data_IF_953255343078
#
_entry.id   IF_953255343078
#
_cell.length_a   1.000
_cell.length_b   1.000
_cell.length_c   1.000
_cell.angle_alpha   90.00
_cell.angle_beta   90.00
_cell.angle_gamma   90.00
#
_symmetry.space_group_name_H-M   'P 1'
#
loop_
_entity.id
_entity.type
_entity.pdbx_description
1 polymer ?
#
# COMPACT_ATOMS: atom_id res chain seq x y z
N UNK A 1 -25.29 19.83 1.05
CA UNK A 1 -24.37 20.45 2.01
C UNK A 1 -23.56 19.26 2.00
N UNK A 2 -21.95 19.64 1.17
CA UNK A 2 -21.15 19.03 1.19
C UNK A 2 -20.22 19.45 2.80
N UNK A 3 -19.21 18.12 3.67
CA UNK A 3 -18.94 18.17 4.59
C UNK A 3 -17.96 19.59 4.94
N UNK A 4 -18.17 20.39 5.86
CA UNK A 4 -17.41 21.18 6.15
C UNK A 4 -15.71 20.94 5.91
N UNK A 5 -14.94 21.34 5.32
CA UNK A 5 -13.45 20.68 5.32
C UNK A 5 -12.82 20.58 6.73
N UNK A 6 -13.02 19.69 7.88
CA UNK A 6 -12.32 19.82 8.94
C UNK A 6 -11.30 19.17 8.57
N UNK A 7 -10.03 19.75 9.79
CA UNK A 7 -8.09 19.97 9.02
C UNK A 7 -8.57 18.10 9.54
N UNK A 8 -8.77 17.57 8.10
CA UNK A 8 -8.12 15.79 8.37
C UNK A 8 -6.04 15.91 8.85
N UNK A 9 -6.33 15.48 9.41
CA UNK A 9 -4.51 15.30 9.67
C UNK A 9 -4.31 13.64 9.20
N UNK A 10 -3.34 13.52 8.06
CA UNK A 10 -3.04 12.46 7.89
C UNK A 10 -2.01 12.13 8.77
N UNK A 11 -2.40 10.38 8.60
CA UNK A 11 -0.89 10.10 9.43
C UNK A 11 0.83 9.70 8.28
N UNK A 12 1.92 9.54 8.34
CA UNK A 12 2.26 9.56 7.16
C UNK A 12 3.93 8.78 7.79
N UNK A 13 4.27 7.48 7.42
CA UNK A 13 5.47 7.34 7.40
C UNK A 13 6.52 7.19 7.06
N UNK A 14 6.71 7.87 6.23
CA UNK A 14 7.52 8.58 5.08
C UNK A 14 8.26 9.94 5.98
N UNK A 15 8.62 9.82 6.44
CA UNK A 15 10.08 10.71 6.90
C UNK A 15 11.27 11.06 6.26
N UNK A 16 11.75 12.88 5.97
CA UNK A 16 12.25 13.31 4.99
C UNK A 16 13.62 13.60 6.42
N UNK A 17 14.81 12.97 6.23
CA UNK A 17 15.87 13.68 7.07
C UNK A 17 16.76 14.97 6.40
N UNK A 18 16.60 15.96 7.13
CA UNK A 18 16.52 17.10 6.40
C UNK A 18 18.14 17.47 6.50
N UNK A 19 19.00 16.70 7.39
CA UNK A 19 20.70 16.55 7.12
C UNK A 19 21.18 15.89 5.82
N UNK A 20 20.27 15.28 5.60
CA UNK A 20 21.02 14.21 4.66
C UNK A 20 20.08 14.95 3.02
N UNK A 21 19.20 15.55 3.36
CA UNK A 21 18.60 15.96 2.00
C UNK A 21 19.51 16.94 1.28
N UNK A 22 19.66 16.82 0.05
CA UNK A 22 20.43 17.73 -0.81
C UNK A 22 19.97 18.56 -2.00
N UNK A 23 18.58 17.97 -2.35
CA UNK A 23 17.32 18.47 -3.01
C UNK A 23 17.80 18.22 -4.40
N UNK A 24 17.75 17.16 -4.48
CA UNK A 24 18.37 16.47 -5.91
C UNK A 24 17.32 16.56 -6.81
N UNK A 25 16.10 16.42 -6.07
CA UNK A 25 14.67 16.18 -7.26
C UNK A 25 14.36 14.98 -7.75
N UNK A 26 14.91 14.15 -7.36
CA UNK A 26 14.85 12.79 -8.07
C UNK A 26 13.01 12.23 -7.03
N UNK A 27 13.21 12.44 -6.04
CA UNK A 27 12.08 11.88 -5.29
C UNK A 27 10.82 12.80 -5.67
N UNK A 28 11.08 14.18 -6.36
CA UNK A 28 9.85 15.29 -6.62
C UNK A 28 9.33 14.70 -8.02
N UNK A 29 10.67 14.01 -9.02
CA UNK A 29 10.15 13.50 -10.32
C UNK A 29 9.34 12.16 -9.89
N UNK A 30 9.53 10.80 -9.10
CA UNK A 30 9.53 9.72 -9.00
C UNK A 30 7.83 9.68 -8.12
N UNK A 31 7.71 10.87 -7.72
CA UNK A 31 6.60 11.13 -6.90
C UNK A 31 4.96 10.73 -8.20
N UNK A 32 3.94 9.92 -7.87
CA UNK A 32 3.00 9.82 -8.48
C UNK A 32 1.92 10.63 -8.44
N UNK A 33 1.84 11.49 -7.70
CA UNK A 33 0.77 12.15 -6.96
C UNK A 33 1.29 13.52 -6.97
N UNK A 34 2.90 14.03 -7.03
CA UNK A 34 3.30 15.28 -7.17
C UNK A 34 2.99 15.68 -6.24
N UNK A 35 2.96 14.98 -4.93
CA UNK A 35 3.34 15.19 -3.79
C UNK A 35 4.39 16.12 -2.79
N UNK A 36 5.62 15.95 -3.66
CA UNK A 36 6.84 16.77 -3.24
C UNK A 36 7.09 17.47 -4.25
N UNK A 37 7.37 18.67 -2.88
CA UNK A 37 8.55 19.81 -3.48
C UNK A 37 9.37 19.99 -3.17
N UNK A 38 10.21 20.47 -3.83
CA UNK A 38 11.66 21.31 -3.25
C UNK A 38 12.37 22.90 -3.11
N UNK A 39 12.38 22.57 -1.97
CA UNK A 39 12.43 24.32 -1.64
C UNK A 39 13.69 24.61 -0.98
N UNK A 40 13.96 26.11 -1.47
CA UNK A 40 15.67 25.68 -0.45
C UNK A 40 16.68 24.94 -0.67
N UNK A 41 16.61 24.18 -1.72
CA UNK A 41 17.61 22.74 -1.70
C UNK A 41 17.02 21.34 -0.63
N UNK A 42 15.81 21.51 0.11
CA UNK A 42 15.02 20.51 0.91
C UNK A 42 14.07 19.98 0.37
N UNK A 43 14.06 18.36 0.30
CA UNK A 43 12.42 18.28 -0.15
C UNK A 43 11.57 18.03 1.07
N UNK A 44 10.17 18.95 0.70
CA UNK A 44 8.65 18.45 1.33
C UNK A 44 7.92 17.77 0.95
N UNK A 45 7.32 17.22 1.90
CA UNK A 45 5.96 16.28 1.09
C UNK A 45 4.64 16.97 1.53
N UNK A 46 3.60 17.16 0.36
CA UNK A 46 2.37 17.65 1.16
C UNK A 46 1.06 16.65 0.89
N UNK A 47 1.07 16.80 2.61
CA UNK A 47 0.56 15.40 3.72
C UNK A 47 -0.44 14.86 2.32
N UNK A 48 -1.82 15.88 2.52
CA UNK A 48 -2.74 15.78 1.60
C UNK A 48 -2.68 14.71 0.33
N UNK A 49 -1.69 15.05 -0.52
CA UNK A 49 -1.28 14.21 -1.41
C UNK A 49 -0.74 13.07 -2.08
N UNK A 50 0.26 13.20 -0.69
CA UNK A 50 1.08 11.68 -0.05
C UNK A 50 -0.06 10.76 -0.35
N UNK A 51 0.23 9.43 -0.54
CA UNK A 51 -0.38 8.20 -0.58
C UNK A 51 1.10 7.06 0.29
N UNK A 52 2.34 7.49 0.65
CA UNK A 52 3.00 6.87 1.65
C UNK A 52 3.64 5.13 0.34
N UNK A 53 3.57 5.29 -0.55
CA UNK A 53 3.60 4.38 -2.07
C UNK A 53 5.30 3.75 -1.72
N UNK A 54 6.10 5.16 -1.01
CA UNK A 54 7.56 4.55 -0.73
C UNK A 54 8.40 4.98 -2.25
N UNK A 55 7.58 5.05 -3.32
CA UNK A 55 8.80 5.53 -4.53
C UNK A 55 9.57 6.84 -4.28
N UNK A 56 9.58 7.39 -3.61
CA UNK A 56 10.45 8.52 -3.13
C UNK A 56 11.86 7.93 -2.32
N UNK A 57 11.73 7.12 -1.31
CA UNK A 57 12.71 6.26 -0.87
C UNK A 57 13.59 5.55 -2.05
N UNK A 58 13.06 4.83 -2.80
CA UNK A 58 13.80 4.14 -4.01
C UNK A 58 14.35 5.43 -4.65
N UNK A 59 14.00 6.22 -5.08
CA UNK A 59 14.79 7.34 -5.66
C UNK A 59 15.49 8.26 -4.98
N UNK A 60 15.87 8.41 -4.07
CA UNK A 60 16.94 9.39 -3.20
C UNK A 60 17.98 9.10 -3.28
N UNK A 61 19.16 9.29 -3.97
CA UNK A 61 20.23 9.02 -3.52
C UNK A 61 21.06 9.17 -2.27
N UNK A 62 20.61 9.52 -1.40
CA UNK A 62 21.13 10.48 -0.26
C UNK A 62 20.62 9.40 1.23
N UNK A 63 19.72 8.23 0.56
CA UNK A 63 19.11 7.59 1.79
C UNK A 63 18.42 8.53 2.51
N UNK A 64 17.91 9.79 2.10
CA UNK A 64 17.45 11.08 3.11
C UNK A 64 15.65 10.67 3.50
N UNK A 65 14.84 10.00 2.45
CA UNK A 65 14.11 9.53 2.75
C UNK A 65 13.54 8.31 3.46
N UNK A 66 13.20 8.13 4.64
CA UNK A 66 12.96 7.11 5.55
C UNK A 66 11.68 6.48 6.21
N UNK A 67 11.37 4.98 5.67
CA UNK A 67 10.24 4.43 6.36
C UNK A 67 10.06 4.66 7.99
N UNK A 68 8.91 5.05 8.72
CA UNK A 68 8.92 4.79 10.51
C UNK A 68 8.14 3.57 10.44
N UNK A 69 8.58 2.39 10.69
CA UNK A 69 7.76 1.35 11.37
C UNK A 69 8.43 1.06 13.21
N UNK A 70 7.18 0.42 13.56
CA UNK A 70 7.69 0.02 14.84
C UNK A 70 8.61 -1.08 15.01
N UNK A 71 9.53 -1.08 16.25
CA UNK A 71 10.64 -1.79 16.84
C UNK A 71 9.81 -2.83 17.11
N UNK A 72 10.86 -4.28 16.83
CA UNK A 72 10.50 -5.84 18.02
C UNK A 72 10.06 -5.22 19.44
N UNK A 73 10.78 -4.30 20.07
CA UNK A 73 10.99 -4.20 21.04
C UNK A 73 9.84 -3.38 21.84
N UNK A 74 8.89 -2.77 20.89
CA UNK A 74 7.27 -1.93 21.42
C UNK A 74 6.31 -2.80 21.27
N UNK A 75 7.09 -4.53 21.06
CA UNK A 75 5.61 -5.31 21.41
C UNK A 75 5.99 -6.25 22.81
N UNK A 76 7.02 -5.84 23.36
CA UNK A 76 7.26 -5.79 25.05
C UNK A 76 5.79 -5.41 25.82
N UNK A 77 4.73 -4.52 25.52
CA UNK A 77 3.85 -3.80 26.16
C UNK A 77 2.65 -4.81 26.13
N UNK A 78 2.36 -5.70 25.50
CA UNK A 78 1.72 -6.75 25.05
C UNK A 78 1.98 -8.20 25.77
N UNK A 79 0.88 -8.69 26.65
CA UNK A 79 1.38 -10.13 27.35
C UNK A 79 0.90 -11.17 26.15
N UNK A 80 0.42 -11.17 25.11
CA UNK A 80 0.63 -12.21 24.51
C UNK A 80 1.14 -11.14 23.05
N UNK A 81 1.99 -11.25 22.51
CA UNK A 81 2.89 -11.24 21.03
C UNK A 81 2.39 -11.61 20.21
N UNK A 82 2.11 -11.36 18.96
CA UNK A 82 1.54 -12.32 17.81
C UNK A 82 2.15 -11.61 15.69
N UNK A 83 3.13 -12.30 15.90
CA UNK A 83 3.67 -11.63 14.51
C UNK A 83 2.64 -12.47 13.17
N UNK A 84 2.26 -11.24 12.52
CA UNK A 84 1.45 -11.74 11.49
C UNK A 84 1.86 -11.49 10.14
N UNK A 85 3.32 -12.72 9.74
CA UNK A 85 3.99 -12.35 8.52
C UNK A 85 3.23 -11.91 7.52
N UNK A 86 3.67 -10.82 6.92
CA UNK A 86 3.42 -10.60 5.28
C UNK A 86 3.39 -12.30 4.58
N UNK A 87 2.70 -12.80 3.16
CA UNK A 87 3.39 -13.78 2.56
C UNK A 87 4.77 -13.34 2.10
N UNK A 88 4.87 -12.43 1.65
CA UNK A 88 6.42 -11.81 1.67
C UNK A 88 7.61 -12.33 1.69
N UNK A 89 7.50 -12.45 3.40
CA UNK A 89 8.38 -12.78 4.25
C UNK A 89 9.34 -13.38 3.85
N UNK A 90 8.28 -15.08 3.14
CA UNK A 90 8.37 -16.25 2.88
C UNK A 90 9.31 -16.25 1.78
N UNK A 91 9.67 -15.42 0.79
CA UNK A 91 10.62 -15.17 -0.12
C UNK A 91 11.44 -14.07 -0.08
N UNK A 92 11.76 -14.42 1.05
CA UNK A 92 12.94 -12.74 1.18
C UNK A 92 14.28 -13.38 1.72
N UNK A 93 14.26 -14.64 1.84
CA UNK A 93 14.97 -15.00 2.52
C UNK A 93 16.21 -16.50 1.40
N UNK A 94 17.03 -17.06 1.70
CA UNK A 94 17.82 -17.89 0.86
C UNK A 94 17.15 -18.91 0.27
N UNK A 95 17.02 -19.52 -0.82
CA UNK A 95 16.22 -20.77 -0.97
C UNK A 95 16.54 -22.16 -0.25
N UNK A 96 16.93 -22.32 0.53
CA UNK A 96 17.38 -22.84 1.64
C UNK A 96 16.60 -22.43 2.77
N UNK A 97 16.02 -21.65 3.32
CA UNK A 97 15.06 -21.43 3.98
C UNK A 97 13.49 -21.26 3.89
N UNK A 98 13.19 -22.44 4.28
CA UNK A 98 11.33 -22.47 4.23
C UNK A 98 10.79 -21.91 5.64
N UNK A 99 8.89 -21.20 4.79
CA UNK A 99 8.59 -20.49 6.14
C UNK A 99 8.42 -21.51 7.29
N UNK A 100 8.55 -22.81 7.56
CA UNK A 100 9.00 -23.66 8.78
C UNK A 100 10.15 -22.86 9.59
N UNK A 101 10.73 -22.83 9.56
CA UNK A 101 12.35 -22.35 9.57
C UNK A 101 12.09 -20.51 9.83
N UNK A 102 11.30 -19.99 9.28
CA UNK A 102 11.35 -18.51 9.64
C UNK A 102 9.81 -18.18 10.33
N UNK A 103 8.78 -19.36 11.00
CA UNK A 103 7.88 -18.97 11.81
C UNK A 103 8.76 -19.58 13.57
N UNK A 104 9.33 -20.62 13.34
CA UNK A 104 10.23 -20.84 14.34
C UNK A 104 11.05 -19.59 14.53
N UNK A 105 12.10 -18.70 14.27
CA UNK A 105 12.91 -17.85 14.10
C UNK A 105 11.80 -16.76 14.65
N UNK A 106 10.66 -16.51 14.24
CA UNK A 106 9.75 -15.37 14.80
C UNK A 106 9.31 -15.79 16.15
N UNK A 107 9.52 -16.54 16.48
CA UNK A 107 9.16 -17.32 18.12
C UNK A 107 10.15 -17.14 18.57
N UNK A 108 11.54 -17.33 18.15
CA UNK A 108 12.77 -17.13 18.94
C UNK A 108 13.31 -15.76 19.01
N UNK A 109 12.73 -15.16 18.23
CA UNK A 109 13.11 -13.62 18.55
C UNK A 109 11.99 -13.07 19.61
N UNK A 110 10.94 -13.80 20.17
CA UNK A 110 10.05 -13.21 21.07
C UNK A 110 8.66 -13.41 20.65
N UNK A 111 8.31 -13.74 19.51
CA UNK A 111 6.70 -14.13 19.36
C UNK A 111 6.23 -15.35 19.81
N UNK A 112 5.43 -14.84 20.73
CA UNK A 112 4.48 -15.97 20.98
C UNK A 112 3.48 -16.93 20.70
N UNK A 113 3.19 -16.05 19.33
CA UNK A 113 2.27 -16.58 18.15
C UNK A 113 3.05 -16.43 16.94
N UNK A 114 2.92 -16.80 16.16
CA UNK A 114 2.72 -16.77 14.22
C UNK A 114 1.53 -17.19 13.61
N UNK A 115 0.51 -16.10 13.14
CA UNK A 115 -0.75 -16.46 12.90
C UNK A 115 -0.28 -15.99 11.13
N UNK A 116 -0.24 -16.95 10.59
CA UNK A 116 -0.27 -16.66 8.82
C UNK A 116 -1.79 -16.19 7.90
N UNK A 117 -1.36 -15.22 7.47
CA UNK A 117 -2.56 -15.03 6.70
C UNK A 117 -2.95 -15.15 5.17
N UNK A 118 -2.46 -16.57 4.62
CA UNK A 118 -2.57 -17.03 3.38
C UNK A 118 -4.04 -18.30 3.16
N UNK A 119 -4.22 -18.79 4.70
CA UNK A 119 -5.40 -19.05 4.14
C UNK A 119 -6.89 -18.51 3.80
N UNK A 120 -6.79 -17.58 4.88
CA UNK A 120 -7.82 -16.06 5.14
C UNK A 120 -7.51 -15.28 3.29
N UNK A 121 -6.47 -15.20 2.64
CA UNK A 121 -6.22 -15.43 1.59
C UNK A 121 -7.01 -16.55 0.30
N UNK A 122 -6.53 -17.47 0.61
CA UNK A 122 -7.31 -18.51 0.04
C UNK A 122 -9.17 -18.33 0.16
N UNK A 123 -9.62 -17.93 1.39
CA UNK A 123 -11.10 -17.79 1.59
C UNK A 123 -11.71 -16.84 1.05
N UNK A 124 -10.38 -15.39 1.25
CA UNK A 124 -11.12 -14.17 0.21
C UNK A 124 -11.27 -14.71 -1.21
N UNK A 125 -10.60 -15.14 -1.67
CA UNK A 125 -10.12 -15.54 -3.66
C UNK A 125 -11.23 -16.13 -3.69
N UNK A 126 -11.96 -17.08 -2.83
CA UNK A 126 -13.80 -17.94 -3.17
C UNK A 126 -14.72 -16.79 -2.74
N UNK A 127 -14.62 -15.83 -1.89
CA UNK A 127 -15.82 -14.76 -2.12
C UNK A 127 -15.47 -13.71 -2.80
N UNK A 128 -14.49 -13.60 -3.20
CA UNK A 128 -14.55 -12.68 -4.41
C UNK A 128 -14.88 -12.88 -5.76
N UNK A 129 -15.22 -14.12 -5.67
CA UNK A 129 -16.15 -15.02 -7.14
C UNK A 129 -17.27 -14.75 -7.04
N UNK A 130 -17.38 -15.17 -5.63
CA UNK A 130 -18.92 -14.65 -5.49
C UNK A 130 -19.65 -13.59 -5.45
N UNK A 131 -18.64 -12.16 -5.01
CA UNK A 131 -18.66 -11.14 -5.29
C UNK A 131 -18.83 -10.63 -6.82
N UNK A 132 -18.32 -11.18 -7.39
CA UNK A 132 -18.18 -11.19 -8.76
C UNK A 132 -19.54 -11.29 -9.34
N UNK A 133 -19.68 -12.14 -9.38
CA UNK A 133 -21.06 -12.87 -9.55
C UNK A 133 -22.13 -12.09 -9.32
N UNK A 134 -21.80 -11.66 -8.51
CA UNK A 134 -23.49 -11.24 -7.58
C UNK A 134 -22.73 -9.46 -7.76
N UNK A 135 -22.21 -8.92 -8.99
CA UNK A 135 -22.06 -7.90 -8.65
C UNK A 135 -22.79 -6.86 -9.57
N UNK A 136 -23.51 -5.73 -8.92
CA UNK A 136 -24.42 -4.75 -9.78
C UNK A 136 -24.43 -3.67 -9.58
N UNK A 137 -22.96 -3.27 -9.68
CA UNK A 137 -22.15 -1.84 -10.05
C UNK A 137 -21.33 -1.64 -10.93
N UNK A 138 -20.68 -0.57 -11.39
CA UNK A 138 -19.56 0.00 -11.89
C UNK A 138 -18.82 -1.33 -12.46
N UNK A 139 -18.55 -1.60 -13.89
CA UNK A 139 -17.46 -2.08 -14.46
C UNK A 139 -15.96 -1.96 -15.33
N UNK A 140 -14.99 -1.97 -14.96
CA UNK A 140 -14.36 -3.21 -14.16
C UNK A 140 -14.65 -2.90 -12.88
N UNK A 141 -14.64 -3.99 -11.72
CA UNK A 141 -14.14 -3.75 -10.40
C UNK A 141 -12.61 -4.09 -10.14
N UNK A 142 -12.46 -3.27 -9.29
CA UNK A 142 -11.17 -3.01 -9.28
C UNK A 142 -10.66 -3.53 -7.73
N UNK A 143 -9.98 -4.50 -7.63
CA UNK A 143 -9.21 -4.71 -6.00
C UNK A 143 -8.92 -3.93 -5.17
N UNK A 144 -9.16 -4.25 -3.76
CA UNK A 144 -9.09 -3.60 -2.63
C UNK A 144 -7.98 -3.48 -2.16
N UNK A 145 -7.29 -4.71 -2.33
CA UNK A 145 -5.86 -5.07 -1.22
C UNK A 145 -4.84 -4.20 -1.26
N UNK A 146 -4.68 -3.44 -1.99
CA UNK A 146 -3.22 -2.48 -2.11
C UNK A 146 -3.26 -1.29 -1.94
N UNK A 147 -3.40 -0.63 -0.47
CA UNK A 147 -3.30 0.28 0.25
C UNK A 147 -2.68 1.61 -0.62
N UNK A 148 -1.89 1.32 -1.55
CA UNK A 148 -1.02 2.40 -2.21
C UNK A 148 -2.09 2.36 -3.28
N UNK A 149 -2.90 1.82 -4.05
CA UNK A 149 -3.49 1.73 -5.26
C UNK A 149 -5.19 2.36 -4.45
N UNK A 150 -5.58 2.05 -3.64
CA UNK A 150 -6.79 2.53 -2.57
C UNK A 150 -6.36 4.36 -2.95
N UNK A 151 -5.40 4.35 -1.92
CA UNK A 151 -4.73 6.05 -1.45
C UNK A 151 -5.12 6.77 -3.23
N UNK A 152 -4.13 6.33 -3.62
CA UNK A 152 -3.52 6.58 -5.62
C UNK A 152 -5.02 6.83 -6.00
N UNK A 153 -5.84 5.92 -6.13
CA UNK A 153 -7.35 6.17 -6.39
C UNK A 153 -7.93 7.19 -5.77
N UNK A 154 -7.77 7.44 -4.36
CA UNK A 154 -8.84 8.40 -3.54
C UNK A 154 -8.42 9.68 -4.08
N UNK A 155 -7.09 10.13 -4.00
CA UNK A 155 -6.52 11.15 -4.38
C UNK A 155 -6.51 11.57 -6.21
N UNK A 156 -6.09 10.84 -7.06
CA UNK A 156 -6.16 11.07 -8.50
C UNK A 156 -6.77 10.28 -9.23
N UNK A 157 -7.78 9.62 -9.11
CA UNK A 157 -9.19 8.86 -9.72
C UNK A 157 -10.29 8.96 -8.66
N UNK A 158 -10.88 9.92 -7.89
CA UNK A 158 -11.77 9.58 -6.76
C UNK A 158 -13.19 9.26 -7.75
N UNK A 159 -13.31 9.78 -9.05
CA UNK A 159 -14.68 8.58 -9.05
C UNK A 159 -14.80 7.70 -9.15
N UNK A 160 -13.48 6.70 -9.20
CA UNK A 160 -13.13 4.82 -9.51
C UNK A 160 -13.27 4.72 -8.24
N UNK A 161 -13.52 5.46 -7.35
CA UNK A 161 -13.58 4.90 -5.58
C UNK A 161 -15.23 3.68 -5.50
N UNK A 162 -16.09 3.51 -6.80
CA UNK A 162 -17.32 3.15 -6.73
C UNK A 162 -17.20 1.92 -8.18
N UNK A 163 -15.65 1.61 -8.23
CA UNK A 163 -15.60 0.72 -8.52
C UNK A 163 -14.51 -0.14 -8.40
N UNK A 164 -13.95 0.23 -6.73
CA UNK A 164 -13.25 -0.33 -5.59
C UNK A 164 -14.20 -1.83 -5.10
N UNK A 165 -14.03 -2.69 -5.06
CA UNK A 165 -14.23 -3.79 -4.40
C UNK A 165 -14.61 -3.83 -3.25
N UNK A 166 -16.30 -4.45 -2.58
CA UNK A 166 -16.02 -4.26 -1.10
C UNK A 166 -15.93 -5.12 -0.45
N UNK A 167 -14.48 -5.93 -0.75
CA UNK A 167 -14.46 -7.04 0.67
C UNK A 167 -13.18 -6.43 1.21
N UNK A 168 -13.13 -6.95 2.17
CA UNK A 168 -12.09 -6.59 3.55
C UNK A 168 -10.68 -7.12 3.32
N UNK A 169 -9.57 -6.44 3.62
CA UNK A 169 -8.15 -7.24 3.19
C UNK A 169 -7.89 -8.24 4.06
N UNK A 170 -7.54 -9.14 3.44
CA UNK A 170 -7.37 -10.64 4.28
C UNK A 170 -6.47 -10.54 5.24
N UNK A 171 -5.52 -9.35 5.81
CA UNK A 171 -4.57 -9.36 6.63
C UNK A 171 -5.78 -8.78 7.96
N UNK A 172 -6.67 -8.20 7.65
CA UNK A 172 -7.65 -7.23 8.71
C UNK A 172 -8.30 -8.85 9.24
N UNK A 173 -8.90 -9.14 8.25
CA UNK A 173 -9.60 -10.48 8.72
C UNK A 173 -8.88 -11.69 9.56
N UNK A 174 -7.77 -11.91 9.05
CA UNK A 174 -6.83 -12.69 9.80
C UNK A 174 -6.55 -12.21 11.22
N UNK A 175 -6.22 -10.67 11.34
CA UNK A 175 -5.86 -10.02 12.86
C UNK A 175 -6.98 -10.39 13.81
N UNK A 176 -8.41 -9.97 12.90
CA UNK A 176 -9.98 -10.40 13.98
C UNK A 176 -10.10 -11.25 14.11
N UNK A 177 -9.72 -12.92 13.48
CA UNK A 177 -10.23 -14.05 13.88
C UNK A 177 -9.05 -14.82 14.81
N UNK A 178 -7.56 -14.12 14.69
CA UNK A 178 -6.81 -14.49 15.53
C UNK A 178 -6.70 -13.85 17.35
N UNK A 179 -7.24 -12.66 17.08
CA UNK A 179 -7.43 -11.92 18.20
C UNK A 179 -8.67 -12.25 19.06
N UNK A 180 -10.03 -12.75 18.51
CA UNK A 180 -11.00 -13.62 18.83
C UNK A 180 -10.35 -14.49 19.36
N UNK A 181 -9.79 -15.79 18.31
CA UNK A 181 -9.20 -16.90 19.29
C UNK A 181 -8.72 -16.82 20.27
N UNK A 182 -7.34 -15.91 20.30
CA UNK A 182 -6.74 -16.10 20.92
C UNK A 182 -7.08 -15.22 22.79
N UNK A 183 -7.77 -14.70 22.91
CA UNK A 183 -8.82 -14.06 23.74
C UNK A 183 -9.69 -15.18 24.74
N UNK A 184 -10.45 -16.05 23.92
CA UNK A 184 -11.20 -17.14 24.43
C UNK A 184 -10.41 -18.01 24.98
N UNK A 185 -9.28 -18.66 24.11
CA UNK A 185 -7.82 -19.35 24.37
C UNK A 185 -7.17 -19.06 25.76
N UNK A 186 -6.67 -17.77 26.24
CA UNK A 186 -5.79 -17.28 26.79
C UNK A 186 -6.63 -16.92 27.93
N UNK A 187 -8.10 -16.71 27.43
CA UNK A 187 -8.74 -15.42 28.87
C UNK A 187 -8.28 -14.33 28.75
N UNK A 188 -7.47 -13.69 27.87
CA UNK A 188 -6.76 -12.03 27.83
C UNK A 188 -7.96 -11.30 27.29
N UNK A 189 -8.10 -10.00 27.74
CA UNK A 189 -8.87 -9.09 26.96
C UNK A 189 -8.00 -8.87 25.27
N UNK A 190 -8.50 -8.44 24.75
CA UNK A 190 -8.31 -8.27 23.40
C UNK A 190 -6.99 -7.19 22.89
N UNK A 191 -6.75 -6.20 24.20
CA UNK A 191 -6.06 -5.06 24.17
C UNK A 191 -4.80 -5.83 24.66
N UNK A 192 -4.42 -6.75 25.33
CA UNK A 192 -3.66 -7.45 25.65
C UNK A 192 -2.51 -8.48 25.13
N UNK A 193 -3.41 -8.31 23.92
CA UNK A 193 -3.24 -9.29 22.37
C UNK A 193 -2.65 -8.08 21.29
N UNK A 194 -1.12 -8.41 21.19
CA UNK A 194 -0.67 -7.87 20.12
C UNK A 194 -0.29 -8.03 18.93
N UNK A 195 -0.93 -7.47 18.08
CA UNK A 195 -1.13 -8.17 16.77
C UNK A 195 -0.27 -7.39 15.80
N UNK A 196 0.83 -7.94 15.61
CA UNK A 196 2.19 -7.06 14.66
C UNK A 196 2.03 -7.92 13.55
N UNK A 197 1.76 -6.64 12.38
CA UNK A 197 2.11 -7.48 11.28
C UNK A 197 3.68 -6.87 10.10
N UNK A 198 3.51 -8.05 9.74
CA UNK A 198 5.37 -7.55 8.84
C UNK A 198 5.29 -7.47 7.65
N UNK A 199 5.69 -6.35 7.39
CA UNK A 199 5.12 -5.30 6.17
C UNK A 199 6.52 -5.09 4.83
N UNK A 200 6.17 -5.55 3.30
CA UNK A 200 7.16 -5.18 2.74
C UNK A 200 6.74 -3.41 2.66
N UNK A 201 5.61 -3.64 2.85
CA UNK A 201 5.16 -1.82 2.59
C UNK A 201 4.81 -0.71 3.35
N UNK A 202 5.29 0.69 3.25
CA UNK A 202 5.17 1.59 4.06
C UNK A 202 3.45 2.32 3.95
N UNK A 203 2.64 2.23 3.06
CA UNK A 203 1.58 2.28 3.16
C UNK A 203 0.57 1.45 3.67
N UNK A 204 1.14 0.07 4.33
CA UNK A 204 0.45 -0.94 4.64
C UNK A 204 0.92 -0.19 6.45
N UNK A 205 2.00 0.07 6.70
CA UNK A 205 1.89 1.00 7.67
C UNK A 205 0.86 1.81 8.40
N UNK A 206 0.71 2.74 7.43
CA UNK A 206 -0.06 3.93 7.79
C UNK A 206 -1.76 3.05 7.64
N UNK A 207 -1.89 2.23 6.64
CA UNK A 207 -2.99 1.86 6.64
C UNK A 207 -3.85 1.06 7.85
N UNK A 208 -2.71 0.41 8.63
CA UNK A 208 -2.59 0.16 10.29
C UNK A 208 -3.00 1.09 11.28
N UNK A 209 -2.34 2.45 10.96
CA UNK A 209 -2.67 3.88 11.75
C UNK A 209 -4.17 4.44 11.52
N UNK A 210 -4.39 4.31 9.76
CA UNK A 210 -5.78 5.19 9.63
C UNK A 210 -6.35 4.50 8.40
N UNK A 211 -6.69 3.50 8.48
CA UNK A 211 -6.96 2.76 7.41
C UNK A 211 -8.94 3.26 6.95
N UNK A 212 -8.61 3.46 5.49
CA UNK A 212 -9.54 3.55 5.01
C UNK A 212 -11.21 3.00 4.89
N UNK A 213 -11.35 1.82 5.01
CA UNK A 213 -12.06 0.99 5.05
C UNK A 213 -12.58 0.44 6.72
N UNK A 214 -12.53 1.21 7.36
CA UNK A 214 -12.50 0.80 8.35
C UNK A 214 -12.72 2.51 9.68
N UNK A 215 -12.95 2.17 11.16
CA UNK A 215 -12.81 3.23 12.32
C UNK A 215 -11.47 2.91 12.75
N UNK A 216 -11.20 1.52 13.45
CA UNK A 216 -9.65 1.18 13.74
C UNK A 216 -9.67 -0.43 13.13
N UNK A 217 -8.15 -0.51 12.95
CA UNK A 217 -7.36 -1.77 12.48
C UNK A 217 -7.48 -2.59 13.29
N UNK A 218 -7.40 -4.04 13.13
CA UNK A 218 -7.23 -4.88 14.11
C UNK A 218 -5.45 -5.23 14.59
N UNK A 219 -4.74 -4.47 13.77
CA UNK A 219 -3.61 -4.57 14.39
C UNK A 219 -2.82 -3.43 15.26
N UNK A 220 -2.44 -3.61 15.91
CA UNK A 220 -1.51 -2.91 17.10
C UNK A 220 -0.33 -1.94 16.38
N UNK A 221 0.31 -3.01 15.47
CA UNK A 221 1.20 -2.01 15.04
C UNK A 221 2.09 -2.75 14.01
N UNK A 222 3.03 -2.77 12.95
CA UNK A 222 3.52 -2.80 11.65
C UNK A 222 5.12 -2.79 11.93
N UNK A 223 5.78 -3.88 11.21
CA UNK A 223 7.49 -4.15 11.27
C UNK A 223 8.05 -4.16 10.11
N UNK A 224 8.84 -3.12 9.64
CA UNK A 224 9.48 -3.54 8.31
C UNK A 224 10.22 -4.94 7.77
N UNK A 225 9.71 -5.44 6.95
CA UNK A 225 10.76 -7.08 6.45
C UNK A 225 11.99 -6.46 6.51
N UNK A 226 12.80 -5.37 6.14
CA UNK A 226 14.02 -5.18 5.73
C UNK A 226 14.41 -4.54 7.58
N UNK A 227 13.95 -4.26 8.83
CA UNK A 227 14.17 -3.98 9.97
C UNK A 227 14.93 -5.35 10.61
N UNK A 228 13.52 -6.59 10.48
CA UNK A 228 13.56 -7.59 10.94
C UNK A 228 14.40 -8.55 10.54
N UNK A 229 15.13 -7.94 9.14
CA UNK A 229 15.84 -9.59 8.23
C UNK A 229 16.72 -10.23 9.02
N UNK A 230 17.85 -8.84 9.31
CA UNK A 230 19.01 -9.63 10.00
C UNK A 230 18.65 -10.22 11.44
N UNK A 231 17.82 -9.76 11.86
CA UNK A 231 17.78 -10.22 13.42
C UNK A 231 16.81 -11.73 13.28
N UNK A 232 16.23 -11.76 12.44
CA UNK A 232 15.55 -13.23 12.31
C UNK A 232 16.19 -14.23 11.20
N UNK A 233 17.25 -13.90 10.10
CA UNK A 233 18.29 -14.44 9.62
C UNK A 233 19.26 -15.32 10.98
N UNK A 234 19.38 -14.28 11.67
CA UNK A 234 20.31 -14.84 13.16
C UNK A 234 19.74 -15.86 13.68
N UNK A 235 18.15 -15.31 14.11
CA UNK A 235 17.82 -16.40 14.86
C UNK A 235 17.00 -18.20 14.32
N UNK A 236 17.14 -17.76 12.78
CA UNK A 236 17.29 -18.88 11.72
C UNK A 236 18.21 -19.57 12.06
N UNK A 237 19.64 -18.95 11.84
CA UNK A 237 20.36 -19.73 11.60
C UNK A 237 20.71 -20.38 12.89
N UNK A 238 20.73 -20.06 14.26
CA UNK A 238 20.68 -20.74 15.68
C UNK A 238 19.70 -21.57 15.58
N UNK A 239 18.86 -22.47 15.12
CA UNK A 239 17.68 -23.20 14.95
C UNK A 239 18.87 -24.52 14.89
N UNK A 240 18.24 -25.54 16.06
CA UNK A 240 18.62 -26.83 16.21
C UNK A 240 17.33 -28.09 14.61
N UNK A 241 17.40 -28.82 14.42
CA UNK A 241 16.69 -29.36 13.73
C UNK A 241 14.87 -29.67 14.07
N UNK A 242 15.43 -30.09 15.56
CA UNK A 242 14.16 -30.54 16.56
C UNK A 242 13.50 -29.26 17.02
N UNK A 243 13.44 -27.59 16.63
CA UNK A 243 13.19 -26.67 17.13
C UNK A 243 12.05 -26.26 15.38
N UNK A 244 11.59 -26.86 14.82
CA UNK A 244 10.91 -26.52 13.96
C UNK A 244 10.55 -28.02 13.47
N UNK A 245 8.94 -28.33 12.97
CA UNK A 245 8.78 -29.05 12.07
C UNK A 245 8.35 -28.64 10.46
N UNK A 246 8.67 -29.57 9.60
CA UNK A 246 8.43 -29.70 7.56
C UNK A 246 6.74 -29.46 7.53
N UNK A 247 5.99 -29.11 8.69
CA UNK A 247 4.49 -29.07 7.95
C UNK A 247 4.11 -27.66 8.26
N UNK A 248 3.15 -27.36 7.50
CA UNK A 248 2.26 -26.28 6.99
C UNK A 248 1.55 -25.99 8.02
N UNK A 249 0.83 -26.75 9.03
CA UNK A 249 -0.32 -26.30 10.13
C UNK A 249 -0.63 -24.47 9.55
N UNK A 250 -1.46 -24.02 9.23
CA UNK A 250 -2.39 -23.01 8.78
C UNK A 250 -2.12 -22.04 7.83
N UNK A 251 -0.83 -23.06 7.16
CA UNK A 251 -0.34 -22.00 5.44
C UNK A 251 -1.02 -22.41 4.27
N UNK A 252 -1.61 -21.80 3.10
CA UNK A 252 -2.06 -22.01 2.00
C UNK A 252 -0.55 -21.65 0.58
N UNK A 253 0.02 -22.40 0.06
CA UNK A 253 0.36 -22.44 -0.74
C UNK A 253 -0.05 -21.42 -1.69
N UNK A 254 -1.34 -21.82 -2.14
CA UNK A 254 -2.19 -21.52 -2.95
C UNK A 254 -2.28 -19.65 -2.50
N UNK A 255 -2.79 -18.94 -1.30
CA UNK A 255 -2.95 -17.98 -0.50
C UNK A 255 -1.81 -17.34 -0.64
N UNK A 256 -0.15 -17.74 -0.35
CA UNK A 256 1.19 -17.10 -0.78
C UNK A 256 1.27 -16.84 -1.93
N UNK A 257 0.49 -17.26 -2.65
CA UNK A 257 0.47 -16.69 -4.26
C UNK A 257 0.17 -15.42 -4.52
N UNK A 258 -0.69 -14.79 -3.37
CA UNK A 258 -1.58 -13.52 -3.63
C UNK A 258 -0.77 -12.44 -3.58
N UNK A 259 0.89 -12.27 -2.87
CA UNK A 259 2.00 -11.62 -3.01
C UNK A 259 2.48 -11.05 -4.32
N UNK A 260 2.53 -11.81 -5.30
CA UNK A 260 2.95 -11.66 -7.21
C UNK A 260 2.00 -11.40 -7.71
N UNK A 261 2.18 -10.88 -8.94
CA UNK A 261 0.82 -9.72 -9.71
C UNK A 261 0.51 -11.34 -10.29
N UNK A 262 -0.77 -11.21 -10.40
CA UNK A 262 -1.93 -12.18 -11.12
C UNK A 262 -2.18 -13.23 -9.95
N UNK A 263 -1.65 -13.12 -8.55
CA UNK A 263 -1.87 -14.04 -7.53
C UNK A 263 -3.35 -14.33 -7.04
N UNK A 264 -4.40 -13.33 -7.38
CA UNK A 264 -5.77 -13.10 -7.26
C UNK A 264 -6.60 -13.44 -8.31
N UNK A 265 -6.03 -13.41 -9.84
CA UNK A 265 -6.62 -13.26 -11.02
C UNK A 265 -6.51 -15.04 -11.41
N UNK A 266 -5.76 -15.39 -10.37
CA UNK A 266 -5.36 -16.85 -11.00
C UNK A 266 -6.21 -18.40 -10.48
N UNK A 267 -7.52 -17.23 -9.50
CA UNK A 267 -8.59 -18.11 -8.98
C UNK A 267 -9.95 -17.47 -9.56
N UNK A 268 -9.49 -16.78 -10.36
CA UNK A 268 -10.83 -16.28 -11.31
C UNK A 268 -10.62 -17.09 -12.60
N UNK A 269 -12.16 -17.28 -13.56
CA UNK A 269 -12.75 -17.78 -14.38
C UNK A 269 -11.17 -16.92 -15.46
N UNK A 270 -10.63 -18.12 -15.99
CA UNK A 270 -9.90 -17.43 -17.33
C UNK A 270 -10.75 -16.43 -18.33
N UNK A 271 -10.00 -14.99 -18.50
CA UNK A 271 -10.87 -13.92 -19.52
C UNK A 271 -11.65 -12.95 -18.38
N UNK A 272 -11.91 -13.06 -17.68
CA UNK A 272 -12.73 -12.08 -16.91
C UNK A 272 -11.68 -11.45 -16.27
N UNK A 273 -10.14 -11.30 -16.04
CA UNK A 273 -8.96 -10.23 -15.45
C UNK A 273 -8.29 -9.91 -15.75
N UNK A 274 -7.77 -8.41 -15.45
CA UNK A 274 -6.43 -8.06 -16.00
C UNK A 274 -6.05 -8.08 -14.73
N UNK A 275 -4.61 -8.41 -14.58
CA UNK A 275 -3.87 -8.44 -13.53
C UNK A 275 -2.66 -6.72 -13.97
N UNK A 276 -3.00 -5.79 -13.04
CA UNK A 276 -1.75 -4.77 -13.54
C UNK A 276 -0.77 -5.03 -12.29
N UNK A 277 0.83 -4.36 -12.32
CA UNK A 277 1.55 -3.96 -11.66
C UNK A 277 2.40 -3.30 -11.69
N UNK A 278 2.86 -1.89 -10.92
CA UNK A 278 3.37 -1.29 -11.18
C UNK A 278 2.70 0.36 -11.40
N UNK A 279 3.71 1.81 -10.97
CA UNK A 279 2.36 2.77 -10.94
C UNK A 279 2.57 3.03 -12.45
N UNK A 280 3.48 3.06 -13.48
CA UNK A 280 3.11 3.60 -15.11
C UNK A 280 2.19 2.87 -15.44
N UNK A 281 1.81 0.98 -15.53
CA UNK A 281 0.84 0.78 -16.11
C UNK A 281 -0.15 1.04 -15.12
N UNK A 282 -0.22 1.13 -14.18
CA UNK A 282 -1.54 1.39 -13.32
C UNK A 282 -2.47 1.77 -13.57
N UNK A 283 -1.69 3.45 -13.52
CA UNK A 283 -1.36 4.52 -14.37
C UNK A 283 -2.94 4.66 -15.50
N UNK A 284 -1.94 3.82 -16.62
CA UNK A 284 -2.81 3.26 -17.86
C UNK A 284 -4.11 2.96 -17.85
N UNK A 285 -4.00 2.15 -17.02
CA UNK A 285 -5.36 1.10 -16.38
C UNK A 285 -6.63 1.94 -15.97
N UNK A 286 -5.94 2.84 -14.82
CA UNK A 286 -7.10 3.32 -14.50
C UNK A 286 -7.78 4.35 -15.32
N UNK A 287 -6.52 5.22 -16.16
CA UNK A 287 -6.77 6.39 -17.29
C UNK A 287 -8.06 5.67 -18.18
N UNK A 288 -8.03 4.34 -19.00
CA UNK A 288 -8.72 3.28 -19.72
C UNK A 288 -9.80 3.11 -19.16
N UNK A 289 -10.01 2.58 -17.67
CA UNK A 289 -11.41 3.01 -17.10
C UNK A 289 -11.91 3.92 -16.77
N UNK A 290 -11.31 5.17 -16.59
CA UNK A 290 -12.20 6.41 -16.77
C UNK A 290 -12.82 6.59 -18.32
N UNK A 291 -11.91 6.40 -19.41
CA UNK A 291 -12.61 6.78 -20.45
C UNK A 291 -13.39 5.47 -21.18
N UNK A 292 -13.93 4.56 -20.16
CA UNK A 292 -14.72 3.28 -20.27
C UNK A 292 -13.97 2.29 -21.71
N UNK A 293 -13.00 2.49 -21.79
CA UNK A 293 -12.60 1.57 -22.63
C UNK A 293 -11.93 -0.38 -21.94
N UNK A 294 -12.66 -0.24 -20.60
CA UNK A 294 -11.89 -1.75 -20.31
C UNK A 294 -13.43 -2.36 -20.10
N UNK A 295 -14.50 -2.21 -20.88
CA UNK A 295 -15.95 -2.83 -20.94
C UNK A 295 -16.00 -4.43 -20.68
N UNK A 296 -15.00 -4.69 -20.78
CA UNK A 296 -15.26 -6.26 -21.47
C UNK A 296 -14.59 -7.90 -20.23
N UNK A 297 -13.37 -6.19 -19.41
CA UNK A 297 -12.84 -6.58 -18.41
C UNK A 297 -13.47 -6.43 -16.85
N UNK A 298 -13.87 -7.73 -16.43
CA UNK A 298 -14.77 -7.76 -15.30
C UNK A 298 -13.83 -7.79 -13.54
N UNK A 299 -12.48 -7.75 -13.90
CA UNK A 299 -11.91 -7.25 -12.28
C UNK A 299 -10.41 -7.06 -12.85
N UNK A 300 -10.11 -6.27 -12.09
CA UNK A 300 -8.43 -5.72 -12.55
C UNK A 300 -7.72 -5.86 -11.39
N UNK A 301 -7.01 -6.92 -11.10
CA UNK A 301 -6.14 -6.95 -9.70
C UNK A 301 -4.88 -5.67 -9.91
N UNK A 302 -5.09 -4.53 -9.23
CA UNK A 302 -4.60 -3.47 -9.19
C UNK A 302 -3.40 -3.48 -7.97
N UNK A 303 -2.02 -3.96 -8.54
CA UNK A 303 -0.88 -3.60 -7.44
C UNK A 303 0.16 -2.57 -7.76
N UNK A 304 0.59 -1.62 -6.77
CA UNK A 304 1.50 -0.52 -6.98
C UNK A 304 2.81 -0.37 -7.63
N UNK A 305 3.39 -1.98 -6.78
CA UNK A 305 4.70 -2.11 -6.72
C UNK A 305 4.52 -3.07 -8.24
N UNK A 306 6.76 -2.96 -8.68
CA UNK A 306 6.25 -3.74 -9.98
C UNK A 306 6.47 -5.16 -9.21
N UNK A 307 5.63 -6.61 -10.26
CA UNK A 307 5.64 -7.90 -9.98
C UNK A 307 4.74 -8.07 -8.37
N UNK A 308 4.08 -6.72 -8.02
CA UNK A 308 3.12 -7.27 -7.17
C UNK A 308 3.57 -6.67 -5.32
N UNK A 309 3.78 -7.01 -4.09
CA UNK A 309 4.00 -7.18 -3.15
C UNK A 309 5.27 -7.25 -2.68
N UNK A 310 6.24 -8.55 -3.41
CA UNK A 310 7.22 -8.56 -3.69
C UNK A 310 8.34 -7.80 -3.99
N UNK A 311 7.61 -6.79 -4.80
CA UNK A 311 8.88 -5.34 -4.65
C UNK A 311 8.38 -4.32 -4.79
N UNK A 312 7.67 -4.55 -3.18
CA UNK A 312 7.92 -3.31 -1.88
C UNK A 312 8.56 -2.92 -1.12
N UNK A 313 8.75 -1.72 -1.50
CA UNK A 313 10.05 -0.68 -0.93
C UNK A 313 11.04 -1.19 0.49
N UNK A 314 10.31 -2.14 1.16
CA UNK A 314 10.76 -2.35 2.20
C UNK A 314 10.69 -3.95 2.28
N UNK A 315 10.87 -4.68 1.60
CA UNK A 315 11.50 -5.50 0.68
C UNK A 315 13.39 -6.07 0.80
N UNK A 316 13.74 -7.12 0.86
CA UNK A 316 15.22 -7.26 0.72
C UNK A 316 15.64 -7.83 -0.31
N UNK A 317 15.04 -9.30 -0.97
CA UNK A 317 15.23 -9.45 -1.63
C UNK A 317 14.96 -9.08 -2.97
N UNK A 318 15.68 -9.16 -4.25
CA UNK A 318 14.79 -8.93 -5.46
C UNK A 318 13.88 -9.18 -6.12
N UNK A 319 12.87 -8.83 -6.41
CA UNK A 319 11.32 -8.84 -6.92
C UNK A 319 11.56 -10.11 -8.00
N UNK A 320 12.48 -10.39 -8.69
CA UNK A 320 12.49 -11.40 -9.85
C UNK A 320 12.86 -12.73 -9.27
N UNK A 321 13.66 -12.54 -8.22
CA UNK A 321 14.38 -13.85 -7.56
C UNK A 321 13.34 -14.27 -6.29
N UNK A 322 12.66 -13.08 -5.76
CA UNK A 322 11.80 -13.30 -4.72
C UNK A 322 10.36 -14.24 -5.49
N UNK A 323 10.56 -13.51 -6.95
CA UNK A 323 8.88 -14.51 -7.32
C UNK A 323 9.20 -16.22 -7.85
N UNK A 324 10.40 -15.90 -8.18
CA UNK A 324 11.04 -18.02 -8.66
C UNK A 324 10.67 -18.03 -7.30
N UNK A 325 11.81 -17.96 -6.17
CA UNK A 325 11.32 -18.45 -4.74
C UNK A 325 9.65 -18.82 -4.64
N UNK A 326 8.78 -17.99 -5.12
CA UNK A 326 7.22 -18.26 -5.12
C UNK A 326 6.76 -19.23 -5.66
N UNK A 327 7.32 -19.17 -6.13
CA UNK A 327 6.96 -20.50 -7.44
C UNK A 327 7.86 -21.47 -6.99
N UNK A 328 9.01 -21.84 -6.55
CA UNK A 328 9.28 -23.46 -5.97
C UNK A 328 8.35 -23.45 -4.27
N UNK A 329 8.30 -21.95 -3.65
CA UNK A 329 7.13 -22.71 -2.37
C UNK A 329 5.81 -23.45 -2.79
N UNK A 330 5.47 -22.89 -4.30
CA UNK A 330 3.78 -23.06 -4.54
C UNK A 330 4.24 -24.71 -5.02
N UNK A 331 5.51 -24.98 -6.11
CA UNK A 331 5.73 -26.48 -6.15
C UNK A 331 5.59 -27.17 -5.12
N UNK A 332 6.46 -27.37 -3.94
CA UNK A 332 6.78 -27.59 -2.86
C UNK A 332 5.46 -28.12 -1.98
N UNK A 333 5.05 -27.09 -2.05
CA UNK A 333 3.86 -27.34 -0.64
C UNK A 333 2.33 -27.61 -1.79
N UNK A 334 2.45 -27.87 -2.75
CA UNK A 334 1.11 -28.13 -3.35
C UNK A 334 -0.14 -26.80 -3.58
N UNK A 335 -0.74 -27.53 -4.58
CA UNK A 335 -1.80 -26.36 -4.59
C UNK A 335 -3.36 -26.81 -4.79
N UNK A 336 -3.48 -27.60 -3.54
CA UNK A 336 -4.45 -27.99 -3.07
C UNK A 336 -5.35 -27.18 -2.36
N UNK A 337 -6.91 -26.58 -2.38
CA UNK A 337 -7.19 -25.90 -1.35
C UNK A 337 -6.99 -26.62 -0.51
N UNK A 338 -7.10 -25.37 0.86
CA UNK A 338 -6.79 -25.78 2.20
C UNK A 338 -8.12 -25.51 2.59
N UNK A 339 -8.86 -24.63 1.98
CA UNK A 339 -10.26 -24.28 2.88
C UNK A 339 -11.85 -24.92 2.19
N UNK A 340 -12.56 -24.86 3.58
CA UNK A 340 -13.96 -26.00 2.66
C UNK A 340 -14.92 -24.66 1.89
N UNK A 341 -15.08 -24.99 1.16
CA UNK A 341 -15.57 -23.90 0.38
C UNK A 341 -17.20 -23.52 0.82
N UNK A 342 -18.16 -24.34 1.15
CA UNK A 342 -19.42 -24.17 1.56
C UNK A 342 -19.15 -23.58 3.34
N UNK A 343 -18.28 -23.60 3.78
CA UNK A 343 -17.98 -22.29 4.98
C UNK A 343 -17.89 -21.59 4.48
N UNK A 344 -16.50 -21.14 3.25
CA UNK A 344 -16.77 -19.81 3.18
C UNK A 344 -17.76 -19.30 2.75
N UNK A 345 -18.48 -19.55 2.01
CA UNK A 345 -20.29 -19.76 1.12
C UNK A 345 -21.27 -19.00 2.41
N UNK A 346 -21.05 -20.07 3.24
CA UNK A 346 -22.11 -18.91 4.50
C UNK A 346 -21.57 -18.32 5.01
N UNK A 347 -20.18 -17.66 5.60
CA UNK A 347 -19.54 -16.80 5.90
C UNK A 347 -19.67 -15.48 5.07
N UNK A 348 -19.48 -15.68 3.73
CA UNK A 348 -19.76 -14.52 2.91
C UNK A 348 -20.87 -14.22 2.91
N UNK A 349 -22.45 -15.18 2.99
CA UNK A 349 -23.76 -14.76 3.17
C UNK A 349 -24.25 -13.94 4.36
N UNK A 350 -23.08 -14.70 5.26
CA UNK A 350 -23.14 -13.78 6.97
C UNK A 350 -22.51 -11.81 7.08
N UNK A 351 -22.21 -11.75 5.94
CA UNK A 351 -21.53 -10.21 5.61
C UNK A 351 -19.87 -10.37 6.34
N UNK A 352 -19.07 -11.41 6.59
CA UNK A 352 -17.84 -11.70 7.21
C UNK A 352 -16.81 -11.32 6.31
N UNK A 353 -16.78 -11.19 5.35
CA UNK A 353 -15.81 -10.71 4.15
C UNK A 353 -15.96 -9.31 3.48
N UNK A 354 -16.98 -8.26 4.26
CA UNK A 354 -17.29 -6.89 3.61
C UNK A 354 -16.57 -5.87 4.43
N UNK A 355 -15.58 -4.83 3.91
CA UNK A 355 -16.07 -3.95 4.11
C UNK A 355 -16.62 -3.24 5.15
N UNK A 356 -15.73 -2.49 6.55
CA UNK A 356 -16.95 -1.71 7.27
C UNK A 356 -17.72 -0.47 6.83
N UNK A 357 -16.90 -0.06 6.08
CA UNK A 357 -17.26 1.35 5.27
C UNK A 357 -16.65 1.33 3.55
N UNK A 358 -17.91 1.70 3.03
CA UNK A 358 -17.14 2.13 1.64
C UNK A 358 -16.20 2.84 1.63
N UNK A 359 -14.88 2.72 1.07
CA UNK A 359 -13.81 3.58 0.49
C UNK A 359 -14.38 5.16 -0.21
N UNK A 360 -14.13 6.09 0.36
CA UNK A 360 -14.60 7.53 0.22
C UNK A 360 -13.30 8.31 -0.51
N UNK A 361 -13.48 9.07 -1.69
CA UNK A 361 -12.82 10.27 -2.16
C UNK A 361 -11.69 10.77 -0.91
N UNK A 362 -10.93 11.31 -1.26
CA UNK A 362 -10.02 12.01 -0.35
C UNK A 362 -10.57 13.68 -0.74
N UNK A 363 -10.84 14.16 0.80
CA UNK A 363 -11.60 15.19 0.48
C UNK A 363 -10.35 16.17 -0.28
N UNK A 364 -10.06 16.86 -1.38
CA UNK A 364 -9.36 17.74 -1.47
C UNK A 364 -9.27 19.33 -1.26
N UNK A 365 -8.25 19.86 -0.55
CA UNK A 365 -8.57 21.19 -0.18
C UNK A 365 -8.49 21.92 -1.16
N UNK A 366 -9.58 22.85 -0.86
CA UNK A 366 -9.85 23.97 -1.88
C UNK A 366 -8.89 25.06 -1.93
N UNK A 367 -8.63 25.87 -2.80
CA UNK A 367 -7.91 26.81 -3.10
C UNK A 367 -8.12 27.68 -2.39
N UNK A 368 -9.33 28.02 -1.82
CA UNK A 368 -9.62 29.09 -0.76
C UNK A 368 -10.97 28.75 -0.19
N UNK A 369 -11.65 28.59 1.06
CA UNK A 369 -12.84 27.66 1.28
C UNK A 369 -13.81 28.68 0.72
N UNK A 370 -13.64 30.15 0.58
CA UNK A 370 -14.78 31.07 0.09
C UNK A 370 -14.70 30.12 -1.64
N UNK A 371 -15.91 29.79 -2.00
CA UNK A 371 -16.15 28.96 -3.51
C UNK A 371 -16.22 30.08 -4.57
N UNK A 372 -16.79 31.33 -4.90
CA UNK A 372 -16.22 31.82 -5.75
C UNK A 372 -14.78 32.41 -5.77
N UNK A 373 -14.24 32.85 -4.45
CA UNK A 373 -12.51 33.31 -4.45
C UNK A 373 -11.35 31.92 -4.99
N UNK A 374 -12.35 30.46 -4.62
CA UNK A 374 -11.69 29.65 -5.10
C UNK A 374 -11.32 29.49 -6.99
N UNK A 375 -13.12 29.35 -7.26
CA UNK A 375 -12.88 29.61 -8.73
C UNK A 375 -12.43 30.75 -9.53
N UNK A 376 -12.30 32.30 -8.68
CA UNK A 376 -11.08 32.94 -9.41
C UNK A 376 -9.93 32.64 -9.24
N UNK A 377 -9.18 32.03 -8.35
CA UNK A 377 -7.97 31.32 -7.70
C UNK A 377 -7.47 30.60 -9.49
N UNK A 378 -9.23 28.96 -9.31
CA UNK A 378 -8.47 28.32 -10.29
C UNK A 378 -8.38 29.28 -11.93
N UNK A 379 -9.09 30.09 -12.44
CA UNK A 379 -8.94 30.82 -13.34
C UNK A 379 -7.77 31.73 -13.40
N UNK A 380 -7.37 32.11 -12.40
CA UNK A 380 -5.70 32.62 -12.33
C UNK A 380 -4.91 31.52 -12.74
N UNK A 381 -5.02 30.29 -11.94
CA UNK A 381 -3.70 29.43 -12.24
C UNK A 381 -3.83 29.04 -13.64
N UNK A 382 -4.78 28.85 -14.45
CA UNK A 382 -4.67 28.59 -15.33
C UNK A 382 -4.40 29.80 -16.41
N UNK A 383 -4.44 30.83 -16.30
CA UNK A 383 -3.45 31.67 -16.59
C UNK A 383 -1.74 31.46 -16.74
N UNK A 384 -1.93 31.59 -15.46
CA UNK A 384 -0.21 31.40 -15.35
C UNK A 384 0.41 30.22 -15.82
N UNK A 385 -0.72 29.42 -16.00
CA UNK A 385 0.08 27.85 -16.38
C UNK A 385 -0.46 27.78 -17.86
N UNK A 386 -0.66 28.77 -18.49
CA UNK A 386 -0.50 29.13 -19.58
C UNK A 386 0.50 30.07 -20.38
N UNK A 387 0.88 31.01 -19.42
CA UNK A 387 2.57 31.40 -19.70
C UNK A 387 3.56 30.67 -19.52
N UNK A 388 3.15 29.86 -18.75
CA UNK A 388 4.31 29.03 -18.80
C UNK A 388 5.03 28.08 -19.60
N UNK A 389 6.05 27.52 -19.57
CA UNK A 389 6.76 26.98 -21.05
C UNK A 389 6.32 25.37 -21.24
N UNK A 390 5.47 24.67 -20.15
CA UNK A 390 5.19 23.05 -20.42
C UNK A 390 5.97 22.28 -20.39
N UNK A 391 6.98 22.65 -19.91
CA UNK A 391 8.31 21.38 -20.10
C UNK A 391 8.47 20.94 -18.94
N UNK A 392 7.65 21.23 -18.27
CA UNK A 392 8.13 20.22 -16.97
C UNK A 392 9.29 20.17 -16.37
N UNK A 393 10.35 20.63 -16.12
CA UNK A 393 11.90 20.97 -15.95
C UNK A 393 12.10 20.45 -14.69
N UNK A 394 11.17 21.00 -14.15
CA UNK A 394 11.18 20.87 -12.14
C UNK A 394 12.48 21.57 -11.73
N UNK A 395 12.92 22.97 -12.33
CA UNK A 395 14.13 23.63 -11.65
C UNK A 395 13.48 24.76 -10.84
N UNK A 396 12.31 25.20 -10.98
CA UNK A 396 11.61 25.42 -9.74
C UNK A 396 11.32 25.03 -8.42
N UNK A 397 11.62 23.68 -8.36
CA UNK A 397 11.33 22.61 -7.32
C UNK A 397 9.80 22.34 -7.43
N UNK A 398 8.83 22.53 -8.21
CA UNK A 398 7.40 21.81 -8.62
C UNK A 398 7.82 21.32 -9.66
N UNK A 399 6.99 19.81 -9.46
CA UNK A 399 6.96 18.94 -10.06
C UNK A 399 6.40 19.15 -12.00
N UNK A 400 5.60 20.00 -12.12
CA UNK A 400 4.87 20.96 -13.19
C UNK A 400 4.89 21.65 -13.13
N UNK A 401 4.99 22.72 -14.46
CA UNK A 401 4.22 24.03 -14.87
C UNK A 401 3.16 24.34 -14.37
N UNK A 402 2.37 23.37 -13.92
CA UNK A 402 0.93 22.90 -13.55
C UNK A 402 0.88 23.32 -11.74
N UNK A 403 1.88 22.59 -11.34
CA UNK A 403 1.96 22.61 -10.01
C UNK A 403 2.77 23.71 -9.30
N UNK A 404 3.04 24.19 -10.00
CA UNK A 404 4.13 25.60 -10.08
C UNK A 404 2.77 26.70 -10.12
N UNK A 405 2.10 26.96 -11.64
CA UNK A 405 1.05 27.95 -11.19
C UNK A 405 0.38 27.99 -9.55
N UNK A 406 -0.11 27.13 -9.05
CA UNK A 406 -1.33 26.59 -8.18
C UNK A 406 0.11 26.78 -7.15
N UNK A 407 1.03 26.91 -6.77
CA UNK A 407 1.93 27.29 -5.61
C UNK A 407 2.19 28.79 -5.71
N UNK A 408 2.38 29.68 -6.91
CA UNK A 408 2.14 30.87 -7.08
C UNK A 408 0.71 31.31 -6.57
N UNK A 409 -0.55 30.80 -6.90
CA UNK A 409 -1.39 31.28 -7.08
C UNK A 409 -2.17 31.39 -5.03
N UNK A 410 -1.05 30.15 -4.50
CA UNK A 410 -1.36 29.63 -2.79
C UNK A 410 -0.39 31.04 -2.31
N UNK A 411 0.44 32.09 -3.45
CA UNK A 411 0.74 32.47 -2.41
C UNK A 411 2.70 32.01 -2.06
N UNK A 412 2.72 31.20 -2.07
CA UNK A 412 4.17 29.91 -1.90
C UNK A 412 5.58 30.32 -2.97
N UNK A 413 5.17 31.01 -3.69
CA UNK A 413 6.17 30.99 -5.32
C UNK A 413 5.82 32.59 -5.76
N UNK A 414 6.74 33.31 -6.40
CA UNK A 414 6.75 34.03 -7.23
C UNK A 414 6.40 33.52 -8.78
N UNK A 415 6.07 34.27 -9.55
CA UNK A 415 5.96 33.94 -10.98
C UNK A 415 7.61 34.22 -11.72
N UNK A 416 8.10 35.02 -11.42
CA UNK A 416 9.96 35.02 -11.06
C UNK A 416 10.46 33.73 -10.93
N UNK A 417 10.16 33.08 -10.28
CA UNK A 417 10.72 31.84 -9.66
C UNK A 417 10.64 30.59 -10.79
N UNK A 418 10.14 31.08 -11.97
CA UNK A 418 10.29 30.40 -13.24
C UNK A 418 11.40 30.84 -13.69
N UNK A 419 12.51 30.00 -13.79
CA UNK A 419 13.88 30.51 -14.05
C UNK A 419 13.88 30.83 -15.97
N UNK A 420 12.93 29.96 -16.60
CA UNK A 420 12.30 30.31 -17.76
C UNK A 420 12.05 31.93 -18.93
N UNK A 421 11.07 32.49 -17.49
CA UNK A 421 10.78 33.50 -17.80
C UNK A 421 11.08 34.50 -17.19
N UNK A 422 12.02 33.87 -16.44
CA UNK A 422 12.98 35.13 -15.95
C UNK A 422 14.26 35.50 -17.23
N UNK A 423 14.90 34.30 -17.62
CA UNK A 423 15.54 34.31 -18.89
C UNK A 423 15.23 35.51 -20.23
N UNK A 424 13.68 34.75 -20.53
CA UNK A 424 12.86 35.63 -21.27
C UNK A 424 12.47 36.97 -21.24
N UNK A 425 12.69 37.37 -20.15
CA UNK A 425 12.40 39.14 -19.69
C UNK A 425 13.77 39.92 -19.84
N UNK A 426 15.33 38.76 -19.35
CA UNK A 426 16.14 39.57 -19.85
C UNK A 426 16.60 39.98 -20.84
N UNK A 427 16.05 39.07 -21.78
CA UNK A 427 16.67 39.27 -23.19
C UNK A 427 15.75 39.64 -24.23
N UNK A 428 14.30 40.46 -23.43
CA UNK A 428 13.43 41.42 -24.04
C UNK A 428 14.22 42.63 -23.58
N UNK A 429 15.22 43.42 -22.64
CA UNK A 429 15.34 44.28 -22.03
C UNK A 429 16.74 44.47 -22.86
#
# INVERSE_FOLDING_TARGET
MGPKAENIRYYHTLKILEEKCRGRMRCMRACPTQAIRVRQGKAHVLEELCIDCGECINACPEGAIVPLTDAVEQTSKFKCRVAIPSPVLYSQFSVDIHPPEIIAGLKKLGFDYVWDVSLVCEAISEALQLCLEEHAGPWPVISSFCPAVIRFIQVKYPGLTEHIIPLEVPRELAAKEMKLELSEKLNLPLEEIGAVYLTSCPAKAVSIRQPAEKEKSWFDGSISIADIYNPLLSAIMSLGEEEYKDDLDGLSAIGMGWKVMGGTCSFLEPGNCVAVSGIVELTKILDDIEKSKLREVKYVEASFCLEGCIGGPLAVENAYVARVKTIRLENRYGKQPRIQKEKVQKLYREGHYFLERRIQPRPIKPLHPDIAKAIALMKEKEKIHNLLPRVDCGLCGCPTCLTFAEDVVKGLLNISDCLYNSIRKERSR
#
